data_IF_118391566010
#
_entry.id   IF_118391566010
#
_cell.length_a   1.000
_cell.length_b   1.000
_cell.length_c   1.000
_cell.angle_alpha   90.00
_cell.angle_beta   90.00
_cell.angle_gamma   90.00
#
_symmetry.space_group_name_H-M   'P 1'
#
loop_
_entity.id
_entity.type
_entity.pdbx_description
1 polymer ?
#
# COMPACT_ATOMS: atom_id res chain seq x y z
N UNK A 1 -15.94 14.05 6.49
CA UNK A 1 -14.25 15.08 5.96
C UNK A 1 -14.09 15.08 4.80
N UNK A 2 -13.68 15.18 3.63
CA UNK A 2 -13.17 14.82 2.61
C UNK A 2 -11.80 14.94 2.89
N UNK A 3 -11.29 13.11 2.50
CA UNK A 3 -9.42 13.13 2.75
C UNK A 3 -8.92 13.80 1.69
N UNK A 4 -8.34 14.58 2.34
CA UNK A 4 -7.49 15.47 1.92
C UNK A 4 -6.45 14.64 0.76
N UNK A 5 -6.95 15.42 -0.89
CA UNK A 5 -6.27 14.64 -1.66
C UNK A 5 -4.73 14.19 -1.67
N UNK A 6 -4.17 13.43 -2.18
CA UNK A 6 -2.70 13.21 -2.64
C UNK A 6 -1.92 13.79 -3.17
N UNK A 7 -1.10 15.04 -2.44
CA UNK A 7 -0.26 15.71 -2.50
C UNK A 7 1.23 15.17 -2.48
N UNK A 8 1.86 15.19 -1.25
CA UNK A 8 2.98 14.47 -0.98
C UNK A 8 3.67 12.39 -1.27
N UNK A 9 4.53 12.51 -2.02
CA UNK A 9 5.22 11.25 -2.11
C UNK A 9 4.70 10.14 -1.60
N UNK A 10 4.46 10.36 0.03
CA UNK A 10 4.14 9.31 0.77
C UNK A 10 2.72 8.80 0.84
N UNK A 11 1.85 9.80 0.31
CA UNK A 11 0.40 9.24 0.37
C UNK A 11 0.24 8.31 -1.18
N UNK A 12 1.44 7.91 -1.82
CA UNK A 12 1.31 6.66 -2.55
C UNK A 12 2.08 5.88 -1.83
N UNK A 13 2.10 5.51 -0.87
CA UNK A 13 3.07 4.03 -0.10
C UNK A 13 1.71 3.51 0.65
N UNK A 14 1.88 2.43 -0.29
CA UNK A 14 1.02 1.58 0.61
C UNK A 14 1.91 0.62 1.76
N UNK A 15 1.11 0.20 3.04
CA UNK A 15 1.54 -0.19 3.49
C UNK A 15 2.27 -1.70 3.39
N UNK A 16 2.16 -2.46 2.76
CA UNK A 16 2.24 -3.47 1.97
C UNK A 16 4.14 -3.37 1.05
N UNK A 17 4.61 -1.69 1.17
CA UNK A 17 5.81 -1.60 0.41
C UNK A 17 5.33 -1.17 -0.98
N UNK A 18 4.19 -1.63 -1.60
CA UNK A 18 4.15 -0.63 -3.59
C UNK A 18 3.83 0.58 -3.37
N UNK A 19 4.42 1.56 -4.29
CA UNK A 19 3.86 2.69 -4.25
C UNK A 19 2.64 3.09 -5.70
N UNK A 20 2.53 3.78 -5.49
CA UNK A 20 0.95 3.74 -6.07
C UNK A 20 1.14 4.80 -7.18
N UNK A 21 1.97 5.88 -7.18
CA UNK A 21 1.97 7.05 -7.82
C UNK A 21 1.57 6.72 -9.73
N UNK A 22 0.80 7.71 -10.38
CA UNK A 22 0.99 7.49 -11.96
C UNK A 22 -0.61 6.03 -11.92
N UNK A 23 -0.57 5.17 -10.96
CA UNK A 23 -1.91 4.58 -11.36
C UNK A 23 -3.52 5.40 -12.11
N UNK A 24 -3.96 5.46 -12.58
CA UNK A 24 -4.86 6.49 -13.02
C UNK A 24 -6.31 5.61 -12.07
N UNK A 25 -6.10 4.67 -11.74
CA UNK A 25 -7.23 3.91 -11.05
C UNK A 25 -7.23 4.69 -9.13
N UNK A 26 -5.62 4.45 -8.99
CA UNK A 26 -5.48 5.18 -7.54
C UNK A 26 -5.52 6.44 -7.17
N UNK A 27 -5.46 7.27 -8.57
CA UNK A 27 -5.26 8.57 -8.46
C UNK A 27 -6.89 8.89 -7.97
N UNK A 28 -7.76 8.10 -8.69
CA UNK A 28 -9.42 8.39 -8.34
C UNK A 28 -9.52 8.01 -7.43
N UNK A 29 -9.15 7.49 -6.39
CA UNK A 29 -9.61 6.44 -5.40
C UNK A 29 -9.92 7.81 -4.05
N UNK A 30 -11.04 7.17 -3.39
CA UNK A 30 -11.54 8.78 -2.79
C UNK A 30 -10.90 8.42 -1.44
N UNK A 31 -9.65 7.09 -1.37
CA UNK A 31 -9.00 6.67 -0.29
C UNK A 31 -8.05 6.41 -0.90
N UNK A 32 -6.62 6.06 0.25
CA UNK A 32 -5.27 5.78 0.15
C UNK A 32 -5.26 4.11 1.16
N UNK A 33 -3.87 3.65 1.12
CA UNK A 33 -3.67 2.63 1.68
C UNK A 33 -4.30 2.99 3.51
N UNK A 34 -3.98 4.45 3.46
CA UNK A 34 -3.80 4.50 5.10
C UNK A 34 -5.28 5.38 5.59
N UNK A 35 -5.70 5.66 4.70
CA UNK A 35 -6.99 5.86 5.45
C UNK A 35 -8.49 5.34 5.08
N UNK A 36 -8.30 3.55 4.76
CA UNK A 36 -9.42 2.98 3.80
C UNK A 36 -10.30 2.53 5.47
N UNK A 37 -10.26 2.58 6.76
CA UNK A 37 -11.10 2.88 7.43
C UNK A 37 -12.04 4.20 7.33
N UNK A 38 -11.66 5.06 7.21
CA UNK A 38 -12.44 6.51 6.78
C UNK A 38 -13.71 6.36 5.78
N UNK A 39 -13.14 5.36 4.76
CA UNK A 39 -14.38 5.45 3.54
C UNK A 39 -14.73 4.16 3.66
N UNK A 40 -16.19 3.99 3.45
CA UNK A 40 -16.97 2.73 3.36
C UNK A 40 -16.95 2.33 2.35
N UNK A 41 -15.42 1.66 1.80
CA UNK A 41 -15.15 0.84 0.22
C UNK A 41 -15.50 -0.61 0.74
N UNK A 42 -16.37 -0.72 1.74
CA UNK A 42 -16.41 -2.70 1.99
C UNK A 42 -14.93 -3.34 2.14
N UNK A 43 -14.76 -4.56 2.22
CA UNK A 43 -13.72 -5.70 3.15
C UNK A 43 -12.56 -4.50 3.22
N UNK A 44 -12.22 -4.08 4.35
CA UNK A 44 -10.48 -3.58 4.38
C UNK A 44 -9.87 -4.68 4.02
N UNK A 45 -8.57 -3.60 3.48
CA UNK A 45 -7.41 -4.91 2.76
C UNK A 45 -6.37 -5.54 4.35
N UNK A 46 -6.60 -6.46 3.99
CA UNK A 46 -6.16 -7.64 5.34
C UNK A 46 -4.61 -7.01 5.96
N UNK A 47 -3.76 -6.62 4.88
CA UNK A 47 -2.55 -6.09 5.35
C UNK A 47 -2.67 -4.60 6.21
N UNK A 48 -3.55 -3.57 5.37
CA UNK A 48 -4.29 -2.93 6.61
C UNK A 48 -4.75 -3.10 7.62
N UNK A 49 -5.43 -4.11 7.76
CA UNK A 49 -6.36 -4.58 9.48
C UNK A 49 -4.93 -4.90 10.05
N UNK A 50 -4.38 -5.83 9.50
CA UNK A 50 -3.45 -6.38 10.21
C UNK A 50 -2.29 -5.14 10.86
N UNK A 51 -1.69 -4.25 9.82
CA UNK A 51 -0.55 -3.24 10.13
C UNK A 51 -1.49 -2.34 11.75
N UNK A 52 -2.78 -2.14 11.25
CA UNK A 52 -3.41 -1.38 12.56
C UNK A 52 -3.33 -2.18 13.95
N UNK A 53 -3.78 -3.26 13.74
CA UNK A 53 -3.80 -3.93 15.05
C UNK A 53 -2.45 -4.49 15.37
N UNK A 54 -1.03 -4.08 14.96
CA UNK A 54 0.13 -4.43 15.34
C UNK A 54 0.61 -3.01 15.66
N UNK A 55 0.06 -1.96 15.08
CA UNK A 55 0.21 -1.08 15.68
C UNK A 55 1.80 -0.22 14.76
N UNK A 56 1.56 -1.16 13.36
CA UNK A 56 2.97 -0.80 13.04
C UNK A 56 2.74 0.21 11.28
N UNK A 57 3.44 1.30 11.49
CA UNK A 57 3.32 1.84 10.07
C UNK A 57 3.22 1.41 8.42
N UNK A 58 3.87 0.17 8.35
CA UNK A 58 4.21 -0.32 7.15
C UNK A 58 4.98 -1.88 7.44
N UNK A 59 4.51 -2.70 6.88
CA UNK A 59 5.19 -3.85 7.13
C UNK A 59 6.67 -4.34 7.49
N UNK A 60 7.22 -3.31 6.76
CA UNK A 60 8.49 -3.78 6.86
C UNK A 60 9.19 -3.16 8.26
N UNK A 61 8.33 -2.56 9.23
CA UNK A 61 8.61 -2.10 10.67
C UNK A 61 7.73 -3.57 11.44
N UNK A 62 7.35 -4.40 10.98
CA UNK A 62 6.77 -5.64 11.70
C UNK A 62 7.93 -6.53 12.78
N UNK A 63 7.63 -7.05 13.56
CA UNK A 63 8.75 -7.81 14.26
C UNK A 63 8.57 -9.59 13.74
N UNK A 64 7.32 -9.87 12.79
CA UNK A 64 7.38 -10.87 12.09
C UNK A 64 7.40 -10.48 10.12
N UNK A 65 8.31 -9.80 9.97
CA UNK A 65 8.75 -9.61 8.73
C UNK A 65 9.22 -10.35 8.26
N UNK A 66 9.19 -10.86 6.86
CA UNK A 66 8.43 -11.52 6.29
C UNK A 66 7.14 -12.38 6.37
N UNK A 67 5.95 -11.89 7.09
CA UNK A 67 5.36 -12.73 7.61
C UNK A 67 4.04 -13.47 6.80
N UNK A 68 3.36 -14.49 6.97
CA UNK A 68 2.80 -15.20 6.04
C UNK A 68 2.11 -14.27 5.34
N UNK A 69 0.96 -13.47 5.34
CA UNK A 69 -0.31 -12.11 5.00
C UNK A 69 0.85 -11.59 3.78
N UNK A 70 1.70 -11.18 4.08
CA UNK A 70 2.27 -10.35 3.37
C UNK A 70 2.49 -11.10 2.05
N UNK A 71 3.36 -12.06 2.90
CA UNK A 71 4.29 -13.07 1.00
C UNK A 71 2.47 -13.59 0.43
N UNK A 72 1.71 -14.23 0.93
CA UNK A 72 0.59 -14.43 0.04
C UNK A 72 -0.05 -13.35 -0.55
N UNK A 73 -0.32 -12.53 -0.07
CA UNK A 73 -0.34 -11.11 -0.56
C UNK A 73 0.50 -10.62 -1.78
N UNK A 74 1.48 -10.44 -2.13
CA UNK A 74 2.41 -10.43 -2.83
C UNK A 74 2.49 -11.41 -4.15
N UNK A 75 2.44 -13.20 -3.48
CA UNK A 75 1.60 -14.27 -4.52
C UNK A 75 0.67 -14.15 -5.52
N UNK A 76 -0.30 -13.44 -4.92
CA UNK A 76 -1.45 -13.03 -5.74
C UNK A 76 -1.10 -12.16 -7.57
N UNK A 77 0.09 -10.99 -6.89
CA UNK A 77 0.64 -10.96 -8.30
C UNK A 77 1.23 -11.67 -8.90
N UNK A 78 1.64 -12.85 -8.99
CA UNK A 78 2.64 -13.69 -9.83
C UNK A 78 3.77 -13.32 -9.62
N UNK A 79 5.04 -13.78 -10.38
CA UNK A 79 6.39 -14.05 -10.03
C UNK A 79 6.94 -12.62 -10.21
N UNK A 80 6.62 -11.52 -10.50
CA UNK A 80 7.70 -10.22 -10.45
C UNK A 80 7.34 -9.36 -9.42
N UNK A 81 6.64 -9.46 -8.29
CA UNK A 81 6.20 -8.73 -7.01
C UNK A 81 7.51 -8.40 -6.42
N UNK A 82 7.89 -7.38 -5.90
CA UNK A 82 8.87 -6.84 -5.22
C UNK A 82 8.40 -6.05 -4.44
N UNK A 83 7.34 -6.25 -3.87
CA UNK A 83 7.03 -5.19 -2.65
C UNK A 83 7.73 -6.06 -0.85
N UNK A 84 7.85 -7.10 -1.06
CA UNK A 84 8.76 -6.86 -0.01
C UNK A 84 10.18 -6.49 -0.34
N UNK A 85 10.81 -6.17 -0.95
CA UNK A 85 12.19 -5.98 -1.27
C UNK A 85 11.99 -4.62 -1.07
N UNK A 86 11.00 -4.22 -1.77
CA UNK A 86 10.77 -2.24 -1.26
C UNK A 86 10.20 -1.80 -0.23
N UNK A 87 9.61 -2.85 0.97
CA UNK A 87 8.86 -3.12 2.10
C UNK A 87 10.77 -2.93 3.37
N UNK A 88 11.57 -3.97 2.43
CA UNK A 88 12.79 -3.90 3.86
C UNK A 88 13.57 -2.31 3.16
N UNK A 89 13.93 -1.85 1.66
CA UNK A 89 13.96 -0.35 1.16
C UNK A 89 13.26 0.64 2.54
N UNK A 90 12.26 0.60 2.90
CA UNK A 90 11.44 1.55 2.83
C UNK A 90 12.09 1.58 4.11
N UNK A 91 12.32 0.62 5.28
CA UNK A 91 12.58 0.40 6.69
C UNK A 91 14.33 1.12 6.62
N UNK A 92 14.58 0.76 5.75
CA UNK A 92 16.40 1.36 5.77
C UNK A 92 16.74 2.60 5.66
N UNK A 93 15.79 3.11 4.43
CA UNK A 93 15.84 4.47 3.98
C UNK A 93 14.92 5.75 4.82
N UNK A 94 14.09 4.80 5.20
CA UNK A 94 12.85 6.05 5.98
C UNK A 94 11.99 6.13 4.58
N UNK A 95 10.52 6.87 4.98
CA UNK A 95 9.23 6.87 4.36
C UNK A 95 9.68 7.70 3.15
N UNK A 96 10.59 9.11 3.60
CA UNK A 96 10.65 9.89 2.25
C UNK A 96 11.70 9.70 1.58
N UNK A 97 12.81 8.92 1.92
CA UNK A 97 13.58 8.91 1.30
C UNK A 97 13.38 7.36 0.14
N UNK A 98 12.52 6.94 0.90
CA UNK A 98 11.73 5.66 -0.34
C UNK A 98 10.98 5.77 -0.71
N UNK A 99 9.75 7.08 -0.86
CA UNK A 99 8.87 7.50 -1.69
C UNK A 99 9.48 8.20 -2.85
N UNK A 100 10.21 8.60 -2.88
CA UNK A 100 11.46 8.96 -3.60
C UNK A 100 12.29 8.13 -4.46
N UNK A 101 12.51 7.63 -3.92
CA UNK A 101 13.75 5.97 -4.50
C UNK A 101 12.53 5.67 -5.41
N UNK A 102 10.54 5.10 -4.67
CA UNK A 102 10.08 4.09 -5.29
C UNK A 102 9.57 4.59 -6.65
N UNK A 103 8.86 6.24 -6.67
CA UNK A 103 8.74 6.85 -7.60
C UNK A 103 9.21 6.58 -8.50
N UNK A 104 11.20 6.44 -8.62
CA UNK A 104 11.05 6.64 -10.46
C UNK A 104 11.61 5.27 -10.89
N UNK A 105 11.30 4.18 -9.62
CA UNK A 105 11.68 2.63 -10.05
C UNK A 105 10.36 2.45 -10.66
N UNK A 106 9.14 2.93 -10.85
CA UNK A 106 7.74 2.48 -11.69
C UNK A 106 7.61 0.96 -11.89
N UNK A 107 8.11 0.37 -10.99
CA UNK A 107 7.84 -1.03 -10.90
C UNK A 107 6.61 -2.08 -10.81
N UNK A 108 5.58 -1.26 -9.94
CA UNK A 108 4.49 -1.69 -9.01
C UNK A 108 2.77 -1.84 -10.16
N UNK A 109 3.03 -1.05 -11.18
CA UNK A 109 1.67 -0.68 -11.99
C UNK A 109 0.59 -1.78 -11.94
N UNK A 110 1.05 -2.86 -12.13
CA UNK A 110 0.78 -4.66 -12.21
C UNK A 110 0.45 -5.21 -10.78
N UNK A 111 0.53 -5.06 -9.89
CA UNK A 111 0.81 -5.72 -8.78
C UNK A 111 -0.79 -5.40 -7.82
N UNK A 112 -1.48 -6.61 -7.61
CA UNK A 112 -2.39 -7.10 -6.75
C UNK A 112 -2.43 -6.06 -5.66
N UNK A 113 -3.75 -5.40 -6.14
CA UNK A 113 -3.82 -4.74 -4.59
C UNK A 113 -5.13 -4.72 -4.58
N UNK A 114 -6.54 -5.21 -3.13
CA UNK A 114 -7.50 -5.78 -2.62
C UNK A 114 -8.61 -4.28 -2.90
N UNK A 115 -7.77 -3.21 -2.62
CA UNK A 115 -8.56 -1.85 -3.05
C UNK A 115 -8.96 -1.89 -4.24
N UNK A 116 -8.15 -1.91 -5.62
CA UNK A 116 -8.45 -2.37 -7.22
C UNK A 116 -10.11 -2.73 -7.22
N UNK A 117 -10.05 -3.60 -6.70
CA UNK A 117 -10.84 -4.83 -6.86
C UNK A 117 -12.18 -4.65 -6.18
N UNK A 118 -11.83 -3.49 -5.36
CA UNK A 118 -13.39 -3.21 -4.47
C UNK A 118 -14.58 -2.13 -5.03
N UNK A 119 -15.71 -3.06 -5.71
CA UNK A 119 -16.78 -1.63 -6.66
C UNK A 119 -16.83 -0.45 -5.43
N UNK A 120 -16.72 0.23 -5.90
CA UNK A 120 -16.85 2.15 -5.31
C UNK A 120 -18.56 2.05 -5.16
N UNK A 121 -19.23 1.72 -3.46
CA UNK A 121 -19.99 1.52 -3.15
C UNK A 121 -21.11 3.09 -3.24
N UNK A 122 -22.39 3.10 -4.19
CA UNK A 122 -22.42 4.48 -4.33
C UNK A 122 -23.31 4.52 -3.32
N UNK A 123 -23.13 5.63 -2.23
CA UNK A 123 -24.46 6.15 -1.47
C UNK A 123 -25.40 6.26 -1.17
#
# INVERSE_FOLDING_TARGET
MKAAGKVAPQDFAGICGIYWEGSAWYDVLPADCATQGDVDLGKLCPVYACAQERGVAHCGMCSDFPCYLLVNLAAQTGGNDTRIESAVRRTEMGDKRWAEWARSEKIWTTAFCPLRNQPVRQA
#
